data_IF_656241472858
#
_entry.id   IF_656241472858
#
_cell.length_a   1.000
_cell.length_b   1.000
_cell.length_c   1.000
_cell.angle_alpha   90.00
_cell.angle_beta   90.00
_cell.angle_gamma   90.00
#
_symmetry.space_group_name_H-M   'P 1'
#
loop_
_entity.id
_entity.type
_entity.pdbx_description
1 polymer ?
#
# COMPACT_ATOMS: atom_id res chain seq x y z
N UNK A 1 8.27 -37.62 1.23
CA UNK A 1 8.11 -37.57 2.57
C UNK A 1 6.32 -37.21 2.73
N UNK A 2 5.88 -37.38 3.62
CA UNK A 2 4.17 -37.13 3.67
C UNK A 2 4.10 -36.77 4.93
N UNK A 3 3.61 -35.43 4.29
CA UNK A 3 2.91 -34.05 4.91
C UNK A 3 1.82 -34.83 6.14
N UNK A 4 2.28 -34.66 7.36
CA UNK A 4 1.10 -34.85 8.52
C UNK A 4 0.10 -33.74 8.43
N UNK A 5 -1.45 -34.14 8.51
CA UNK A 5 -2.34 -33.39 7.88
C UNK A 5 -2.77 -32.04 8.87
N UNK A 6 -1.91 -31.87 10.18
CA UNK A 6 -1.42 -30.22 10.45
C UNK A 6 -0.49 -29.27 10.03
N UNK A 7 0.25 -30.49 9.24
CA UNK A 7 1.49 -29.39 8.19
C UNK A 7 0.95 -28.94 6.74
N UNK A 8 -0.53 -29.86 6.65
CA UNK A 8 -1.52 -29.00 5.16
C UNK A 8 -2.25 -28.06 5.57
N UNK A 9 -2.84 -28.03 6.58
CA UNK A 9 -3.35 -26.77 6.89
C UNK A 9 -2.94 -25.64 7.52
N UNK A 10 -1.58 -26.00 7.69
CA UNK A 10 -0.87 -24.59 7.75
C UNK A 10 -0.15 -23.77 6.38
N UNK A 11 -0.30 -24.93 5.29
CA UNK A 11 0.19 -24.36 4.67
C UNK A 11 -1.29 -23.47 3.66
N UNK A 12 -2.25 -23.93 3.55
CA UNK A 12 -3.65 -23.43 3.37
C UNK A 12 -3.36 -22.18 3.95
N UNK A 13 -3.27 -22.29 4.99
CA UNK A 13 -3.43 -21.13 5.78
C UNK A 13 -2.27 -19.99 5.29
N UNK A 14 -1.14 -20.45 5.36
CA UNK A 14 0.07 -19.38 4.47
C UNK A 14 -0.67 -19.36 3.29
N UNK A 15 -1.09 -19.62 2.41
CA UNK A 15 -1.58 -19.13 0.86
C UNK A 15 -2.66 -18.51 0.81
N UNK A 16 -3.42 -18.45 1.92
CA UNK A 16 -4.56 -17.91 1.89
C UNK A 16 -3.96 -16.15 2.30
N UNK A 17 -2.94 -16.03 2.85
CA UNK A 17 -2.53 -14.74 3.40
C UNK A 17 -1.71 -14.05 2.56
N UNK A 18 -0.85 -14.50 1.51
CA UNK A 18 -0.48 -14.52 0.94
C UNK A 18 -1.69 -13.74 -0.58
N UNK A 19 -2.19 -14.00 -0.47
CA UNK A 19 -3.34 -13.95 -1.83
C UNK A 19 -4.30 -12.41 -1.33
N UNK A 20 -4.14 -12.43 0.31
CA UNK A 20 -4.76 -11.26 0.57
C UNK A 20 -3.65 -9.88 0.26
N UNK A 21 -2.54 -10.14 0.75
CA UNK A 21 -1.37 -9.22 0.71
C UNK A 21 -1.26 -9.05 -0.97
N UNK A 22 -1.54 -9.80 -1.68
CA UNK A 22 -1.36 -9.54 -3.43
C UNK A 22 -2.73 -8.73 -4.16
N UNK A 23 -3.80 -8.96 -3.22
CA UNK A 23 -4.93 -7.99 -3.64
C UNK A 23 -4.97 -7.07 -3.22
N UNK A 24 -4.38 -6.54 -1.81
CA UNK A 24 -4.65 -5.48 -1.40
C UNK A 24 -3.77 -4.54 -2.48
N UNK A 25 -2.48 -5.03 -2.42
CA UNK A 25 -0.99 -4.72 -3.43
C UNK A 25 -1.47 -4.22 -5.08
N UNK A 26 -2.21 -5.18 -5.90
CA UNK A 26 -2.99 -4.33 -7.10
C UNK A 26 -3.80 -3.37 -7.24
N UNK A 27 -4.90 -2.81 -6.23
CA UNK A 27 -5.21 -1.69 -6.32
C UNK A 27 -4.95 -0.01 -6.03
N UNK A 28 -3.44 -0.24 -5.61
CA UNK A 28 -2.81 0.83 -5.02
C UNK A 28 -1.48 0.75 -6.53
N UNK A 29 -1.89 1.29 -7.61
CA UNK A 29 -0.35 1.84 -8.33
C UNK A 29 0.46 2.34 -7.72
N UNK A 30 1.00 2.00 -7.19
CA UNK A 30 2.44 2.01 -6.48
C UNK A 30 3.17 3.76 -7.08
N UNK A 31 2.98 4.73 -6.53
CA UNK A 31 3.60 5.73 -7.11
C UNK A 31 5.20 5.97 -6.98
N UNK A 32 5.74 6.12 -7.53
CA UNK A 32 7.22 6.34 -7.52
C UNK A 32 8.13 8.02 -7.60
N UNK A 33 8.71 7.96 -6.23
CA UNK A 33 9.10 9.39 -6.18
C UNK A 33 10.39 9.35 -7.58
N UNK A 34 10.18 10.66 -8.59
CA UNK A 34 11.12 10.88 -9.65
C UNK A 34 12.11 11.37 -8.83
N UNK A 35 12.59 11.76 -7.73
CA UNK A 35 13.59 12.19 -7.39
C UNK A 35 14.99 10.90 -6.85
N UNK A 36 13.82 10.14 -6.06
CA UNK A 36 15.26 8.61 -5.39
C UNK A 36 14.29 7.28 -5.61
N UNK A 37 13.22 7.32 -6.72
CA UNK A 37 12.56 5.92 -7.11
C UNK A 37 11.75 5.48 -5.99
N UNK A 38 11.81 5.96 -5.01
CA UNK A 38 11.30 5.24 -3.69
C UNK A 38 9.88 5.50 -3.55
N UNK A 39 8.53 4.84 -3.03
CA UNK A 39 7.77 4.77 -2.92
C UNK A 39 7.48 6.06 -2.21
N UNK A 40 6.11 6.73 -2.81
CA UNK A 40 5.48 7.92 -2.55
C UNK A 40 4.23 7.56 -1.55
N UNK A 41 4.22 7.69 -0.52
CA UNK A 41 2.83 7.85 0.45
C UNK A 41 1.62 8.52 0.27
N UNK A 42 0.47 8.18 -0.36
CA UNK A 42 -0.69 8.84 -0.17
C UNK A 42 -0.90 9.47 1.28
N UNK A 43 -1.33 10.55 1.39
CA UNK A 43 -1.99 11.79 2.78
C UNK A 43 -2.75 12.35 1.74
N UNK A 44 -4.28 11.97 2.39
CA UNK A 44 -5.51 13.26 2.24
C UNK A 44 -5.66 14.14 3.71
N UNK A 45 -5.50 15.26 3.04
CA UNK A 45 -5.73 16.19 4.10
C UNK A 45 -6.96 17.31 3.55
N UNK A 46 -7.85 17.74 4.58
CA UNK A 46 -8.91 18.84 4.21
C UNK A 46 -7.90 20.23 4.65
N UNK A 47 -8.07 20.68 3.36
CA UNK A 47 -7.03 21.95 2.94
C UNK A 47 -7.60 23.04 2.88
N UNK A 48 -9.37 23.11 3.07
CA UNK A 48 -10.38 24.18 2.96
C UNK A 48 -11.83 23.67 3.86
N UNK A 49 -12.42 24.94 4.17
CA UNK A 49 -13.42 24.25 4.74
C UNK A 49 -14.73 23.71 3.93
N UNK A 50 -15.45 23.17 5.77
CA UNK A 50 -16.35 21.66 4.89
C UNK A 50 -17.10 21.47 4.49
N UNK A 51 -17.55 22.38 3.17
CA UNK A 51 -18.14 22.28 1.67
C UNK A 51 -16.60 21.87 -0.05
N UNK A 52 -15.58 21.84 0.81
CA UNK A 52 -14.67 21.66 -0.29
C UNK A 52 -14.23 20.17 -0.04
N UNK A 53 -14.26 19.49 -0.66
CA UNK A 53 -13.24 18.03 -1.35
C UNK A 53 -12.16 18.16 -0.53
N UNK A 54 -11.85 17.13 0.21
CA UNK A 54 -10.53 16.45 0.72
C UNK A 54 -8.99 16.10 -0.75
N UNK A 55 -8.10 16.83 -0.09
CA UNK A 55 -6.92 17.42 -1.12
C UNK A 55 -6.50 15.88 -0.80
N UNK A 56 -5.74 15.50 -1.95
CA UNK A 56 -4.57 14.60 -1.64
C UNK A 56 -3.43 14.92 -2.05
N UNK A 57 -2.52 14.70 -0.94
CA UNK A 57 -1.03 15.00 -1.38
C UNK A 57 -0.65 13.20 -1.87
N UNK A 58 1.05 13.34 -1.55
CA UNK A 58 1.78 12.17 -2.06
C UNK A 58 2.85 12.92 -1.33
N UNK A 59 3.76 11.84 -0.60
CA UNK A 59 4.73 12.44 0.30
C UNK A 59 6.04 10.93 -0.34
N UNK A 60 7.05 12.01 -0.47
CA UNK A 60 8.11 10.93 -0.39
C UNK A 60 9.01 10.81 0.95
N UNK A 61 9.12 9.60 1.93
CA UNK A 61 9.68 9.65 3.05
C UNK A 61 11.18 9.48 2.56
N UNK A 62 11.92 9.47 1.89
CA UNK A 62 13.56 9.36 1.97
C UNK A 62 13.91 11.12 1.16
N UNK A 63 12.83 11.68 0.54
CA UNK A 63 13.27 13.31 0.27
C UNK A 63 12.68 13.70 0.56
N UNK A 64 11.91 13.59 1.48
CA UNK A 64 10.73 14.55 1.93
C UNK A 64 9.92 15.86 1.31
N UNK A 65 9.72 15.12 -0.06
CA UNK A 65 8.91 16.05 -1.25
C UNK A 65 7.77 15.87 -1.37
N UNK A 66 7.14 16.64 -1.25
CA UNK A 66 5.25 16.59 -1.05
C UNK A 66 4.64 17.32 -2.56
N UNK A 67 3.80 16.33 -2.96
CA UNK A 67 3.05 17.12 -4.50
C UNK A 67 1.75 16.70 -4.24
N UNK A 68 1.37 17.94 -4.72
CA UNK A 68 -0.67 17.64 -4.72
C UNK A 68 -1.09 16.68 -5.71
N UNK A 69 -2.17 16.09 -5.58
CA UNK A 69 -2.95 15.82 -7.10
C UNK A 69 -3.85 15.81 -7.07
#
# INVERSE_FOLDING_TARGET
MILTPLQKQIIEFVKESEEIEKNENSNNKRQYCKNCGFELKTVVRQTRKGDEGMTVFTICNTCFKTYKT
#
